data_IF_830561533502
#
_entry.id   IF_830561533502
#
_cell.length_a   1.000
_cell.length_b   1.000
_cell.length_c   1.000
_cell.angle_alpha   90.00
_cell.angle_beta   90.00
_cell.angle_gamma   90.00
#
_symmetry.space_group_name_H-M   'P 1'
#
loop_
_entity.id
_entity.type
_entity.pdbx_description
1 polymer ?
#
# COMPACT_ATOMS: atom_id res chain seq x y z
N UNK A 1 18.63 62.07 12.13
CA UNK A 1 18.65 60.95 12.40
C UNK A 1 18.10 60.06 11.78
N UNK A 2 18.37 58.64 11.67
CA UNK A 2 18.87 57.28 11.15
C UNK A 2 17.11 57.26 10.43
N UNK A 3 17.07 57.14 9.05
CA UNK A 3 16.26 56.33 8.16
C UNK A 3 16.01 54.97 8.30
N UNK A 4 15.34 53.96 9.06
CA UNK A 4 15.28 52.82 9.64
C UNK A 4 14.17 51.82 8.59
N UNK A 5 15.20 51.88 7.18
CA UNK A 5 14.85 50.87 6.18
C UNK A 5 14.18 49.74 6.32
N UNK A 6 12.61 49.47 6.95
CA UNK A 6 12.17 47.79 7.51
C UNK A 6 12.32 47.28 6.19
N UNK A 7 13.61 46.13 6.18
CA UNK A 7 12.71 45.13 4.88
C UNK A 7 12.12 44.11 5.52
N UNK A 8 10.68 44.01 4.77
CA UNK A 8 9.65 43.47 4.42
C UNK A 8 9.95 42.45 3.77
N UNK A 9 10.84 40.95 4.73
CA UNK A 9 10.68 39.50 4.70
C UNK A 9 9.94 38.64 4.09
N UNK A 10 9.53 39.39 2.36
CA UNK A 10 8.23 38.14 2.14
C UNK A 10 8.58 36.38 2.38
N UNK A 11 8.59 35.92 3.69
CA UNK A 11 8.51 34.59 3.92
C UNK A 11 7.53 33.52 2.95
N UNK A 12 7.69 33.45 1.99
CA UNK A 12 6.83 32.65 1.06
C UNK A 12 6.58 31.48 1.47
N UNK A 13 5.51 30.52 2.04
CA UNK A 13 5.62 29.51 2.31
C UNK A 13 5.99 28.38 1.41
N UNK A 14 7.08 28.23 1.66
CA UNK A 14 7.78 26.68 1.26
C UNK A 14 6.25 25.84 1.34
N UNK A 15 5.31 25.54 0.66
CA UNK A 15 5.14 24.16 0.55
C UNK A 15 5.83 22.96 0.50
N UNK A 16 6.14 22.26 1.71
CA UNK A 16 7.05 21.70 2.31
C UNK A 16 5.60 20.08 1.79
N UNK A 17 6.08 19.48 0.45
CA UNK A 17 5.07 18.50 0.32
C UNK A 17 5.54 17.26 0.88
N UNK A 18 5.19 16.60 1.78
CA UNK A 18 5.54 15.69 2.55
C UNK A 18 5.68 14.15 1.92
N UNK A 19 6.65 13.51 1.59
CA UNK A 19 6.29 12.22 0.89
C UNK A 19 5.59 11.52 1.57
N UNK A 20 4.98 10.61 0.33
CA UNK A 20 3.46 9.62 1.15
C UNK A 20 4.19 8.53 2.38
N UNK A 21 3.60 8.61 3.33
CA UNK A 21 3.85 8.00 4.35
C UNK A 21 3.25 6.55 4.17
N UNK A 22 3.91 5.93 4.97
CA UNK A 22 2.60 4.24 4.69
C UNK A 22 1.84 4.64 6.33
N UNK A 23 0.88 3.89 6.47
CA UNK A 23 0.34 3.50 7.82
C UNK A 23 0.24 2.85 7.95
N UNK A 24 1.13 2.50 9.31
CA UNK A 24 1.18 1.55 10.78
C UNK A 24 -0.09 0.65 10.87
N UNK A 25 0.30 -0.46 10.33
CA UNK A 25 -0.63 -1.58 11.13
C UNK A 25 -1.29 -1.17 12.32
N UNK A 26 -2.94 -1.65 12.89
CA UNK A 26 -3.17 -1.54 14.49
C UNK A 26 -2.92 -2.77 14.69
N UNK A 27 -3.32 -2.68 16.27
CA UNK A 27 -2.67 -4.26 16.94
C UNK A 27 -2.73 -5.34 16.54
N UNK A 28 -4.11 -5.82 16.56
CA UNK A 28 -4.21 -6.93 15.60
C UNK A 28 -4.19 -6.87 14.22
N UNK A 29 -3.65 -6.50 13.62
CA UNK A 29 -3.00 -7.15 12.60
C UNK A 29 -1.76 -6.95 12.72
N UNK A 30 -1.19 -8.29 12.05
CA UNK A 30 0.15 -8.89 12.40
C UNK A 30 1.04 -9.49 11.35
N UNK A 31 2.15 -9.71 11.22
CA UNK A 31 2.58 -10.93 10.31
C UNK A 31 2.67 -10.02 8.72
N UNK A 32 2.18 -8.66 8.71
CA UNK A 32 2.71 -8.66 7.47
C UNK A 32 3.73 -8.97 6.53
N UNK A 33 3.61 -9.64 5.17
CA UNK A 33 4.38 -10.23 4.52
C UNK A 33 4.52 -9.87 3.59
N UNK A 34 5.08 -9.36 2.42
CA UNK A 34 5.59 -8.61 0.82
C UNK A 34 6.53 -9.76 0.36
N UNK A 35 5.83 -10.76 -0.87
CA UNK A 35 6.93 -11.76 -1.42
C UNK A 35 6.76 -11.32 -2.93
N UNK A 36 7.92 -11.83 -3.81
CA UNK A 36 7.80 -11.87 -5.26
C UNK A 36 8.22 -13.23 -5.51
N UNK A 37 8.53 -13.30 -6.79
CA UNK A 37 8.91 -14.89 -7.11
C UNK A 37 9.77 -15.17 -5.93
N UNK A 38 10.72 -14.72 -5.33
CA UNK A 38 12.18 -15.23 -4.60
C UNK A 38 11.62 -15.53 -2.95
N UNK A 39 12.02 -16.77 -2.54
CA UNK A 39 11.79 -17.21 -1.32
C UNK A 39 12.66 -15.88 -0.21
N UNK A 40 13.38 -15.42 -0.77
CA UNK A 40 14.25 -14.15 0.17
C UNK A 40 13.69 -13.07 0.21
N UNK A 41 13.45 -12.64 -1.25
CA UNK A 41 12.39 -11.40 -1.26
C UNK A 41 11.47 -10.79 0.00
N UNK A 42 12.92 -10.05 1.19
CA UNK A 42 11.93 -9.38 2.17
C UNK A 42 11.63 -8.14 1.32
N UNK A 43 12.61 -7.78 0.53
CA UNK A 43 12.12 -6.28 -0.07
C UNK A 43 10.84 -6.39 -1.71
N UNK A 44 10.31 -5.49 -1.07
CA UNK A 44 8.94 -4.72 -1.69
C UNK A 44 9.38 -4.62 -3.41
N UNK A 45 10.06 -4.99 -3.66
CA UNK A 45 11.29 -4.96 -5.30
C UNK A 45 10.62 -5.93 -6.36
N UNK A 46 9.90 -6.09 -7.39
CA UNK A 46 9.72 -6.72 -8.56
C UNK A 46 9.78 -6.01 -9.71
N UNK A 47 10.05 -7.09 -10.65
CA UNK A 47 10.26 -6.91 -12.29
C UNK A 47 8.87 -6.01 -12.14
N UNK A 48 8.50 -5.74 -13.54
CA UNK A 48 7.33 -5.70 -14.76
C UNK A 48 6.73 -6.96 -15.08
N UNK A 49 5.49 -6.98 -14.57
CA UNK A 49 4.82 -8.23 -14.81
C UNK A 49 5.39 -9.54 -13.92
N UNK A 50 6.08 -9.62 -12.85
CA UNK A 50 6.20 -10.67 -11.70
C UNK A 50 4.99 -10.57 -11.01
N UNK A 51 4.30 -11.53 -10.71
CA UNK A 51 3.99 -11.81 -9.72
C UNK A 51 4.17 -11.50 -8.24
N UNK A 52 3.06 -11.01 -7.02
CA UNK A 52 3.75 -10.88 -6.02
C UNK A 52 2.30 -11.17 -4.58
N UNK A 53 2.87 -11.42 -3.53
CA UNK A 53 1.78 -12.35 -2.73
C UNK A 53 2.01 -10.81 -1.09
N UNK A 54 0.73 -10.54 -1.01
CA UNK A 54 0.73 -9.51 0.07
C UNK A 54 -0.32 -10.77 1.11
N UNK A 55 0.74 -11.14 2.13
CA UNK A 55 -0.50 -11.52 3.34
C UNK A 55 -0.10 -11.25 4.68
N UNK A 56 -1.13 -11.06 5.64
CA UNK A 56 -1.41 -10.53 6.90
C UNK A 56 -1.93 -11.50 7.57
N UNK A 57 -2.16 -11.71 9.04
CA UNK A 57 -2.51 -12.07 9.83
C UNK A 57 -3.76 -11.00 11.37
N UNK A 58 -5.22 -11.50 10.54
CA UNK A 58 -5.62 -10.41 11.96
C UNK A 58 -6.64 -11.32 13.43
N UNK A 59 -5.53 -10.76 14.11
CA UNK A 59 -5.56 -11.78 15.48
C UNK A 59 -6.79 -11.46 16.17
N UNK A 60 -7.64 -10.77 15.83
CA UNK A 60 -8.96 -11.01 16.48
C UNK A 60 -9.81 -12.21 16.06
N UNK A 61 -9.49 -12.97 15.33
CA UNK A 61 -10.03 -13.73 15.23
C UNK A 61 -11.58 -14.24 14.02
N UNK A 62 -12.35 -12.90 14.15
CA UNK A 62 -13.07 -13.12 13.24
C UNK A 62 -13.20 -13.19 11.41
N UNK A 63 -14.11 -12.92 10.78
CA UNK A 63 -13.83 -12.94 9.65
C UNK A 63 -14.18 -12.09 8.94
N UNK A 64 -13.35 -10.61 8.98
CA UNK A 64 -13.97 -9.56 8.44
C UNK A 64 -13.43 -9.64 6.67
N UNK A 65 -14.35 -8.72 6.37
CA UNK A 65 -13.77 -8.45 4.83
C UNK A 65 -13.40 -7.43 4.74
N UNK A 66 -11.56 -7.59 3.80
CA UNK A 66 -10.68 -6.26 3.53
C UNK A 66 -10.54 -6.29 2.27
N UNK A 67 -10.33 -5.02 1.80
CA UNK A 67 -10.34 -4.52 0.34
C UNK A 67 -8.84 -3.77 -0.08
N UNK A 68 -8.96 -3.92 -0.85
CA UNK A 68 -7.62 -3.56 -1.48
C UNK A 68 -7.47 -2.60 -2.09
N UNK A 69 -6.76 -1.06 -2.18
CA UNK A 69 -6.30 -0.03 -3.36
C UNK A 69 -5.11 0.02 -3.50
N UNK A 70 -4.54 0.47 -5.02
CA UNK A 70 -3.41 0.30 -5.70
C UNK A 70 -3.01 1.61 -5.96
N UNK A 71 -2.11 2.29 -5.35
CA UNK A 71 -2.17 3.57 -6.35
C UNK A 71 -0.23 4.15 -6.38
N UNK A 72 -0.37 4.70 -8.13
CA UNK A 72 1.22 4.80 -8.95
C UNK A 72 1.54 5.76 -8.49
N UNK A 73 2.78 6.36 -8.14
CA UNK A 73 3.67 7.36 -8.12
C UNK A 73 4.93 7.60 -8.40
N UNK A 74 5.27 8.89 -8.63
CA UNK A 74 6.60 9.06 -9.35
C UNK A 74 7.99 8.46 -8.44
N UNK A 75 9.31 8.41 -8.77
CA UNK A 75 10.32 8.19 -8.21
C UNK A 75 10.58 8.92 -7.05
N UNK A 76 9.78 9.93 -6.65
CA UNK A 76 10.49 10.87 -5.89
C UNK A 76 8.80 11.13 -5.12
N UNK A 77 7.81 9.47 -5.11
CA UNK A 77 6.89 9.54 -4.17
C UNK A 77 5.56 10.91 -4.35
N UNK A 78 5.88 11.79 -5.24
CA UNK A 78 4.37 12.47 -5.59
C UNK A 78 3.72 11.45 -6.37
N UNK A 79 2.09 11.87 -5.99
CA UNK A 79 1.33 11.05 -6.65
C UNK A 79 1.47 11.34 -8.49
N UNK A 80 1.58 10.21 -9.02
CA UNK A 80 1.57 10.18 -10.35
C UNK A 80 0.26 11.20 -11.12
N UNK A 81 -0.04 11.34 -12.25
CA UNK A 81 -0.71 12.00 -13.24
C UNK A 81 -1.28 10.92 -14.02
N UNK A 82 -0.94 9.49 -14.18
CA UNK A 82 -1.74 8.64 -14.79
C UNK A 82 -2.98 8.00 -14.08
N UNK A 83 -3.95 7.69 -14.59
CA UNK A 83 -4.96 7.10 -14.94
C UNK A 83 -5.32 6.14 -14.34
N UNK A 84 -5.97 5.69 -13.27
CA UNK A 84 -6.05 3.90 -13.04
C UNK A 84 -5.79 2.60 -14.10
N UNK A 85 -6.32 3.17 -15.20
CA UNK A 85 -6.34 2.19 -16.83
C UNK A 85 -4.73 2.27 -16.80
N UNK A 86 -4.16 3.01 -17.06
CA UNK A 86 -2.85 3.42 -17.42
C UNK A 86 -2.05 2.75 -16.82
N UNK A 87 -1.73 2.46 -15.26
CA UNK A 87 -1.28 1.57 -14.82
C UNK A 87 -1.81 0.30 -13.91
N UNK A 88 -2.90 -0.04 -14.34
CA UNK A 88 -4.18 -1.17 -13.52
C UNK A 88 -4.51 -2.00 -14.72
N UNK A 89 -4.38 -3.03 -15.13
CA UNK A 89 -5.02 -4.06 -15.73
C UNK A 89 -6.42 -4.76 -15.07
N UNK A 90 -7.45 -4.24 -15.13
CA UNK A 90 -8.31 -4.47 -14.09
C UNK A 90 -8.90 -3.41 -13.38
N UNK A 91 -9.42 -3.94 -11.74
CA UNK A 91 -9.90 -3.19 -11.03
C UNK A 91 -9.21 -3.04 -10.01
N UNK A 92 -9.12 -2.10 -8.88
CA UNK A 92 -8.65 -2.37 -7.31
C UNK A 92 -10.08 -1.94 -6.66
N UNK A 93 -9.91 -1.99 -5.59
CA UNK A 93 -11.28 -1.87 -4.29
C UNK A 93 -12.01 -3.42 -4.70
N UNK A 94 -11.05 -4.14 -4.34
CA UNK A 94 -11.44 -5.43 -4.34
C UNK A 94 -11.34 -5.93 -2.96
N UNK A 95 -12.61 -6.68 -2.86
CA UNK A 95 -12.55 -7.56 -1.48
C UNK A 95 -11.39 -8.60 -1.60
N UNK A 96 -10.29 -8.70 -0.67
CA UNK A 96 -9.92 -9.82 -0.39
C UNK A 96 -10.28 -11.56 -0.33
N UNK A 97 -10.23 -12.33 -1.27
CA UNK A 97 -11.05 -13.45 -1.28
C UNK A 97 -10.84 -14.62 -0.46
N UNK A 98 -8.96 -14.98 -0.08
CA UNK A 98 -8.66 -16.16 -0.06
C UNK A 98 -7.98 -15.23 1.50
N UNK A 99 -8.72 -16.03 2.74
CA UNK A 99 -8.64 -16.24 3.70
C UNK A 99 -8.46 -17.76 4.46
N UNK A 100 -7.80 -18.27 5.78
CA UNK A 100 -8.10 -19.13 6.20
C UNK A 100 -8.02 -18.84 8.17
N UNK A 101 -8.97 -19.58 8.62
CA UNK A 101 -9.01 -19.48 9.66
C UNK A 101 -8.35 -20.58 10.60
N UNK A 102 -6.98 -20.28 11.50
CA UNK A 102 -5.92 -20.96 12.60
C UNK A 102 -6.64 -21.99 13.34
N UNK A 103 -6.20 -23.25 13.22
CA UNK A 103 -6.70 -24.50 13.55
C UNK A 103 -5.52 -24.76 14.81
N UNK A 104 -6.43 -25.26 15.90
CA UNK A 104 -5.66 -25.82 16.97
C UNK A 104 -4.90 -24.68 17.59
N UNK A 105 -4.44 -23.65 17.40
CA UNK A 105 -3.53 -22.32 18.25
C UNK A 105 -4.09 -22.04 19.50
N UNK A 106 -3.37 -21.45 20.25
CA UNK A 106 -3.93 -20.62 21.81
C UNK A 106 -3.86 -19.37 20.93
N UNK A 107 -3.24 -18.54 19.71
CA UNK A 107 -3.70 -17.18 19.55
C UNK A 107 -4.54 -17.63 18.43
N UNK A 108 -6.03 -17.36 18.41
CA UNK A 108 -6.96 -17.32 17.03
C UNK A 108 -6.29 -16.09 16.43
N UNK A 109 -5.90 -16.44 15.00
CA UNK A 109 -6.50 -15.61 13.89
C UNK A 109 -6.98 -15.67 12.89
N UNK A 110 -7.02 -15.45 11.49
CA UNK A 110 -7.65 -15.20 10.22
C UNK A 110 -6.41 -14.31 9.54
N UNK A 111 -5.89 -15.25 8.76
CA UNK A 111 -4.67 -15.10 7.55
C UNK A 111 -5.00 -14.98 6.46
N UNK A 112 -4.85 -13.84 5.75
CA UNK A 112 -5.22 -13.43 4.74
C UNK A 112 -4.23 -13.06 3.31
N UNK A 113 -4.30 -13.22 2.24
CA UNK A 113 -3.44 -13.73 1.11
C UNK A 113 -3.89 -12.88 -0.01
N UNK A 114 -3.35 -12.00 -0.49
CA UNK A 114 -3.80 -11.07 -1.34
C UNK A 114 -2.58 -11.57 -2.68
N UNK A 115 -2.95 -12.31 -4.26
CA UNK A 115 -2.25 -12.69 -5.05
C UNK A 115 -1.98 -11.37 -6.02
N UNK A 116 -1.17 -10.70 -6.33
CA UNK A 116 -1.49 -9.90 -7.65
C UNK A 116 -0.72 -10.57 -8.84
N UNK A 117 -1.03 -10.80 -10.04
CA UNK A 117 -2.44 -10.76 -10.35
C UNK A 117 -3.39 -11.73 -9.80
N UNK A 118 -4.56 -11.51 -9.80
CA UNK A 118 -5.92 -12.03 -10.08
C UNK A 118 -6.52 -12.50 -10.79
N UNK A 119 -8.14 -12.53 -10.69
CA UNK A 119 -9.29 -12.51 -11.53
C UNK A 119 -9.46 -10.46 -12.21
N UNK A 120 -9.48 -9.76 -11.16
CA UNK A 120 -10.05 -8.55 -10.88
C UNK A 120 -8.63 -7.59 -11.17
N UNK A 121 -7.71 -8.11 -10.21
CA UNK A 121 -6.12 -6.86 -10.75
C UNK A 121 -5.58 -7.60 -11.44
N UNK A 122 -5.77 -7.71 -13.25
CA UNK A 122 -5.12 -8.72 -13.67
C UNK A 122 -3.35 -8.02 -14.29
N UNK A 123 -3.46 -6.80 -13.81
CA UNK A 123 -1.54 -6.69 -13.59
C UNK A 123 -1.48 -5.33 -13.49
N UNK A 124 -0.23 -4.88 -13.22
CA UNK A 124 0.53 -3.59 -13.69
C UNK A 124 1.32 -3.56 -14.27
N UNK A 125 0.79 -2.58 -15.23
CA UNK A 125 1.46 -2.40 -16.55
C UNK A 125 2.73 -1.59 -17.05
N UNK A 126 3.34 -0.94 -15.28
CA UNK A 126 4.26 0.11 -15.56
C UNK A 126 5.49 -0.09 -14.20
N UNK A 127 6.37 0.59 -14.26
CA UNK A 127 7.37 0.52 -14.03
C UNK A 127 7.36 1.97 -13.15
N UNK A 128 7.68 1.99 -11.55
CA UNK A 128 7.78 2.88 -11.00
C UNK A 128 7.17 2.47 -9.52
N UNK A 129 6.63 3.78 -8.64
CA UNK A 129 6.67 3.21 -7.18
C UNK A 129 5.49 3.01 -7.01
N UNK A 130 4.50 2.55 -6.06
CA UNK A 130 3.58 1.54 -5.74
C UNK A 130 3.05 2.18 -3.84
N UNK A 131 1.92 2.39 -3.85
CA UNK A 131 1.12 1.89 -2.52
C UNK A 131 0.61 0.88 -2.46
N UNK A 132 0.17 -0.13 -1.67
CA UNK A 132 -0.93 -0.58 -2.00
C UNK A 132 -1.86 -0.25 -0.54
N UNK A 133 -2.69 0.05 -0.30
CA UNK A 133 -3.59 0.11 1.11
C UNK A 133 -4.94 -0.84 1.13
N UNK A 134 -4.30 -1.31 2.55
CA UNK A 134 -5.70 -2.11 2.77
C UNK A 134 -6.97 -0.91 3.77
N UNK A 135 -7.82 -1.50 3.15
CA UNK A 135 -9.19 -1.39 3.93
C UNK A 135 -10.34 -2.36 4.62
N UNK A 136 -10.66 -1.73 5.67
CA UNK A 136 -12.02 -2.44 6.26
C UNK A 136 -13.48 -2.31 5.33
N UNK A 137 -14.21 -2.96 5.71
CA UNK A 137 -15.67 -3.18 4.99
C UNK A 137 -16.39 -1.80 5.26
N UNK A 138 -15.80 -0.91 6.27
CA UNK A 138 -16.41 0.19 6.44
C UNK A 138 -15.59 1.82 5.68
N UNK A 139 -14.55 1.07 4.52
CA UNK A 139 -13.84 1.69 3.78
C UNK A 139 -12.60 2.85 4.53
N UNK A 140 -12.21 2.18 5.80
CA UNK A 140 -11.49 3.05 6.99
C UNK A 140 -9.79 2.73 6.80
N UNK A 141 -8.98 2.96 6.30
CA UNK A 141 -7.43 2.64 6.13
C UNK A 141 -7.24 1.53 7.33
N UNK A 142 -7.13 0.41 7.27
CA UNK A 142 -5.65 -0.32 7.96
C UNK A 142 -4.26 -0.43 8.19
N UNK A 143 -4.30 -0.66 6.88
CA UNK A 143 -2.83 -0.12 6.90
C UNK A 143 -1.84 -0.08 5.51
N UNK A 144 -0.87 0.53 4.93
CA UNK A 144 -0.54 0.49 3.97
C UNK A 144 1.22 0.39 3.95
N UNK A 145 1.49 0.07 2.53
CA UNK A 145 2.76 -0.83 2.38
C UNK A 145 3.31 -0.30 0.89
N UNK A 146 4.56 0.21 0.92
CA UNK A 146 5.44 0.73 -0.32
C UNK A 146 5.81 -0.44 -0.97
N UNK A 147 5.99 -0.52 -2.21
CA UNK A 147 6.45 -1.71 -3.27
C UNK A 147 6.85 -0.50 -4.36
N UNK A 148 8.04 -1.50 -5.12
CA UNK A 148 8.57 -0.85 -6.17
C UNK A 148 8.60 -1.70 -7.39
N UNK A 149 8.21 -1.71 -8.93
CA UNK A 149 8.31 -1.95 -10.02
C UNK A 149 9.40 -1.80 -10.75
N UNK A 150 10.54 -2.38 -11.24
CA UNK A 150 11.24 -2.03 -12.36
C UNK A 150 10.94 -2.98 -13.73
#
# INVERSE_FOLDING_TARGET
MKNFFISFLLVSPFFINGQVSETAAPNFIKTITFQGNTPQAQLPILKLGERFQLSFDDINGDERDYYYKIEHFNFDWTPSNLAKGEYIDGFDDMRIDFYENSFNTLQMYSHYVLNIPNRDTRGLTKSGNYLISIFDDRNNLVFSRKFMIY
#
